data_IF_357669865167
#
_entry.id   IF_357669865167
#
_cell.length_a   1.000
_cell.length_b   1.000
_cell.length_c   1.000
_cell.angle_alpha   90.00
_cell.angle_beta   90.00
_cell.angle_gamma   90.00
#
_symmetry.space_group_name_H-M   'P 1'
#
loop_
_entity.id
_entity.type
_entity.pdbx_description
1 polymer ?
#
# COMPACT_ATOMS: atom_id res chain seq x y z
N UNK A 1 -4.61 -0.39 9.79
CA UNK A 1 -5.27 0.56 9.37
C UNK A 1 -5.99 0.65 8.17
N UNK A 2 -7.49 0.79 7.96
CA UNK A 2 -8.25 0.49 6.95
C UNK A 2 -7.98 1.78 5.84
N UNK A 3 -7.97 1.12 4.63
CA UNK A 3 -8.47 2.30 3.67
C UNK A 3 -9.43 1.70 2.92
N UNK A 4 -10.88 2.51 2.36
CA UNK A 4 -11.67 2.37 1.77
C UNK A 4 -11.99 3.02 0.79
N UNK A 5 -11.34 3.26 -0.22
CA UNK A 5 -11.36 4.09 -1.02
C UNK A 5 -10.13 5.32 -1.44
N UNK A 6 -9.67 5.08 -0.23
CA UNK A 6 -8.68 6.18 0.13
C UNK A 6 -7.39 5.53 -0.22
N UNK A 7 -6.25 6.48 -0.85
CA UNK A 7 -5.08 6.80 -0.95
C UNK A 7 -3.96 6.87 0.33
N UNK A 8 -2.74 6.38 0.83
CA UNK A 8 -1.70 7.06 1.84
C UNK A 8 -1.23 7.17 0.97
N UNK A 9 -0.20 8.72 1.19
CA UNK A 9 0.39 9.52 0.17
C UNK A 9 1.98 8.91 1.78
N UNK A 10 2.81 8.63 0.49
CA UNK A 10 4.86 8.51 1.44
C UNK A 10 5.68 9.52 0.08
N UNK A 11 5.95 10.49 0.85
CA UNK A 11 6.75 11.70 0.43
C UNK A 11 7.71 11.28 0.58
N UNK A 12 8.88 12.09 0.21
CA UNK A 12 10.34 12.18 0.40
C UNK A 12 10.85 10.37 0.35
N UNK A 13 11.79 10.23 1.06
CA UNK A 13 12.50 9.27 0.78
C UNK A 13 13.12 9.02 2.33
N UNK A 14 12.66 9.27 3.38
CA UNK A 14 13.01 8.83 4.73
C UNK A 14 11.89 7.89 5.08
N UNK A 15 10.82 7.90 4.72
CA UNK A 15 9.77 6.99 5.07
C UNK A 15 9.83 5.62 4.06
N UNK A 16 10.33 4.67 4.59
CA UNK A 16 10.56 3.32 3.89
C UNK A 16 10.23 1.86 4.23
N UNK A 17 8.99 1.96 5.41
CA UNK A 17 8.39 1.34 6.26
C UNK A 17 7.44 1.68 6.84
N UNK A 18 6.19 0.45 7.04
CA UNK A 18 5.76 0.95 8.42
C UNK A 18 4.98 -0.69 8.88
N UNK A 19 4.73 -0.59 10.40
CA UNK A 19 4.35 -1.82 11.15
C UNK A 19 3.15 -1.99 10.91
N UNK A 20 2.42 -0.88 10.49
CA UNK A 20 0.66 -0.64 10.77
C UNK A 20 0.41 -1.91 9.86
N UNK A 21 -0.66 -3.06 10.10
CA UNK A 21 -1.35 -3.73 9.43
C UNK A 21 -2.22 -2.77 8.26
N UNK A 22 -2.35 -3.08 7.43
CA UNK A 22 -3.17 -2.71 6.11
C UNK A 22 -4.27 -3.63 5.73
N UNK A 23 -5.34 -3.12 5.73
CA UNK A 23 -6.59 -3.67 5.41
C UNK A 23 -7.69 -3.05 4.35
N UNK A 24 -8.30 -3.48 3.28
CA UNK A 24 -8.99 -2.90 1.82
C UNK A 24 -10.43 -3.09 2.63
N UNK A 25 -10.57 -2.08 2.49
CA UNK A 25 -12.25 -2.04 2.39
C UNK A 25 -12.80 -2.00 1.09
N UNK A 26 -14.41 -2.35 1.01
CA UNK A 26 -15.00 -2.51 -0.33
C UNK A 26 -14.45 -1.91 -1.10
N UNK A 27 -14.54 -0.68 -1.13
CA UNK A 27 -13.99 0.49 -2.04
C UNK A 27 -12.47 0.56 -2.54
N UNK A 28 -11.62 -0.41 -1.67
CA UNK A 28 -10.34 -0.54 -2.22
C UNK A 28 -9.48 0.60 -1.34
N UNK A 29 -8.41 0.62 -2.12
CA UNK A 29 -7.48 1.65 -1.39
C UNK A 29 -6.01 1.20 -2.41
N UNK A 30 -5.20 2.23 -1.52
CA UNK A 30 -3.97 2.39 -1.94
C UNK A 30 -2.69 2.96 -1.27
N UNK A 31 -1.60 2.64 -1.92
CA UNK A 31 -0.30 3.31 -1.74
C UNK A 31 0.19 4.44 -2.68
N UNK A 32 0.31 5.58 -2.31
CA UNK A 32 0.93 6.51 -3.32
C UNK A 32 2.60 6.50 -2.75
N UNK A 33 3.82 5.91 -3.28
CA UNK A 33 4.95 6.32 -3.07
C UNK A 33 5.63 7.58 -4.42
N UNK A 34 5.17 8.33 -4.01
CA UNK A 34 5.84 9.47 -4.82
C UNK A 34 7.14 9.67 -5.53
N UNK A 35 8.02 10.05 -4.44
CA UNK A 35 9.50 10.23 -4.91
C UNK A 35 9.83 8.94 -5.68
N UNK A 36 10.50 9.27 -6.82
CA UNK A 36 10.91 7.74 -7.75
C UNK A 36 12.27 6.93 -6.79
N UNK A 37 12.97 7.62 -5.66
CA UNK A 37 14.32 7.29 -5.26
C UNK A 37 13.98 6.64 -4.08
N UNK A 38 12.89 6.88 -3.67
CA UNK A 38 12.05 5.62 -2.87
C UNK A 38 11.62 4.37 -2.80
N UNK A 39 11.82 3.19 -2.14
CA UNK A 39 11.39 2.04 -2.11
C UNK A 39 11.05 1.82 -0.69
N UNK A 40 9.59 1.21 -0.39
CA UNK A 40 8.78 1.58 0.56
C UNK A 40 7.92 0.30 0.54
N UNK A 41 9.09 -0.54 1.69
CA UNK A 41 8.46 -1.83 2.32
C UNK A 41 7.33 -1.85 3.20
N UNK A 42 6.33 -2.69 2.65
CA UNK A 42 5.30 -3.32 3.76
C UNK A 42 5.33 -4.79 3.86
N UNK A 43 6.16 -4.76 4.95
CA UNK A 43 6.11 -6.39 5.30
C UNK A 43 4.73 -6.64 6.52
N UNK A 44 3.54 -6.00 6.41
CA UNK A 44 2.86 -6.23 7.07
C UNK A 44 1.87 -7.14 6.24
N UNK A 45 1.07 -8.13 6.44
CA UNK A 45 0.47 -7.94 5.03
C UNK A 45 -1.07 -7.44 5.10
N UNK A 46 -1.20 -7.61 3.43
CA UNK A 46 -2.07 -6.63 2.83
C UNK A 46 -3.84 -7.51 3.26
N UNK A 47 -4.31 -7.55 3.63
CA UNK A 47 -5.71 -8.03 3.40
C UNK A 47 -6.97 -7.20 2.76
N UNK A 48 -8.25 -7.95 2.79
CA UNK A 48 -9.17 -7.54 2.67
C UNK A 48 -9.66 -7.46 1.24
N UNK A 49 -11.44 -6.91 0.90
CA UNK A 49 -12.35 -7.56 -0.69
C UNK A 49 -11.91 -6.55 -1.46
N UNK A 50 -11.15 -5.76 -1.20
CA UNK A 50 -11.12 -4.59 -2.33
C UNK A 50 -10.05 -4.22 -3.21
N UNK A 51 -9.70 -3.83 -4.48
CA UNK A 51 -8.79 -3.46 -4.76
C UNK A 51 -7.24 -3.12 -4.17
N UNK A 52 -6.34 -3.39 -5.12
CA UNK A 52 -5.29 -2.72 -4.25
C UNK A 52 -4.78 -1.42 -5.55
N UNK A 53 -4.25 0.07 -5.14
CA UNK A 53 -4.00 0.53 -5.86
C UNK A 53 -2.22 1.05 -5.69
N UNK A 54 -1.21 0.95 -6.71
CA UNK A 54 -0.04 1.87 -6.36
C UNK A 54 0.11 2.28 -7.21
N UNK A 55 0.12 3.63 -6.70
CA UNK A 55 0.25 5.01 -7.48
C UNK A 55 2.17 5.66 -6.93
N UNK A 56 2.28 6.53 -8.09
CA UNK A 56 3.56 7.41 -7.58
C UNK A 56 4.87 6.30 -8.22
N UNK A 57 5.86 7.54 -8.69
CA UNK A 57 6.96 7.14 -9.23
C UNK A 57 8.10 6.05 -8.25
N UNK A 58 7.88 6.31 -7.23
CA UNK A 58 8.53 5.02 -6.09
C UNK A 58 8.07 3.64 -5.97
N UNK A 59 8.89 2.77 -5.55
CA UNK A 59 8.89 1.23 -5.88
C UNK A 59 8.14 1.01 -4.16
N UNK A 60 7.35 -0.12 -4.25
CA UNK A 60 6.66 -0.36 -2.95
C UNK A 60 7.04 -2.09 -2.98
N UNK A 61 7.49 -2.46 -1.95
CA UNK A 61 7.96 -3.70 -1.91
C UNK A 61 6.75 -4.82 -1.07
N UNK A 62 5.84 -5.30 -1.42
CA UNK A 62 4.82 -6.41 -0.31
C UNK A 62 5.53 -7.66 -0.04
N UNK A 63 6.28 -7.43 1.34
CA UNK A 63 6.86 -8.91 1.53
C UNK A 63 5.61 -9.85 2.65
N UNK A 64 4.99 -8.99 2.71
CA UNK A 64 3.91 -10.14 3.64
C UNK A 64 2.75 -10.95 3.06
N UNK A 65 2.52 -11.66 3.48
CA UNK A 65 1.64 -12.93 3.58
C UNK A 65 -0.21 -11.94 3.03
N UNK A 66 0.25 -11.35 1.90
CA UNK A 66 -0.69 -10.87 1.33
C UNK A 66 -2.12 -11.55 0.75
N UNK A 67 -3.24 -11.62 1.49
CA UNK A 67 -4.99 -11.94 1.31
C UNK A 67 -5.90 -11.41 1.02
N UNK A 68 -5.68 -10.03 0.13
CA UNK A 68 -6.80 -9.38 -0.39
C UNK A 68 -7.15 -9.74 -2.04
N UNK A 69 -8.75 -10.04 -1.65
CA UNK A 69 -9.49 -10.95 -3.14
C UNK A 69 -9.74 -9.63 -4.25
N UNK A 70 -9.37 -8.70 -4.47
CA UNK A 70 -9.39 -7.53 -5.20
C UNK A 70 -8.55 -7.54 -6.53
N UNK A 71 -8.70 -6.56 -7.49
CA UNK A 71 -7.21 -6.46 -8.22
C UNK A 71 -6.67 -6.10 -7.83
N UNK A 72 -5.11 -5.72 -8.37
CA UNK A 72 -3.86 -4.97 -8.42
C UNK A 72 -3.97 -3.78 -9.61
N UNK A 73 -3.76 -2.61 -9.12
CA UNK A 73 -3.55 -1.87 -10.19
C UNK A 73 -2.85 -0.90 -9.92
#
# INVERSE_FOLDING_TARGET
MTLDGGILGISGTSDTTTARTVTLGSAGGGLDIEDAGNTFTLASALSGTGGFVKQGAGSLILTGANSYSGGTT
#
